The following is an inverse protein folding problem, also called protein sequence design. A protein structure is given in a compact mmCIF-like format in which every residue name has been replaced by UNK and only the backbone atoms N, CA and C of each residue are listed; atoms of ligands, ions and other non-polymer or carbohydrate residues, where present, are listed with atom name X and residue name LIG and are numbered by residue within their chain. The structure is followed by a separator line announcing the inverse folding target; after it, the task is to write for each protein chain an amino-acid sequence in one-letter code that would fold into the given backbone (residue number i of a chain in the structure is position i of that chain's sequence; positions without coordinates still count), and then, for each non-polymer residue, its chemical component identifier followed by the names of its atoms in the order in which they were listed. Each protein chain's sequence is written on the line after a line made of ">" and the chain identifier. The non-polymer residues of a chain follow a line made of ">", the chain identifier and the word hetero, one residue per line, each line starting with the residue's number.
data_IF_721215291596
#
_entry.id   IF_721215291596
#
_cell.length_a   1.000
_cell.length_b   1.000
_cell.length_c   1.000
_cell.angle_alpha   90.00
_cell.angle_beta   90.00
_cell.angle_gamma   90.00
#
_symmetry.space_group_name_H-M   'P 1'
#
loop_
_entity.id
_entity.type
_entity.pdbx_description
1 polymer ?
#
# COMPACT_ATOMS: atom_id res chain seq x y z
N UNK A 1 3.48 -0.84 11.53
CA UNK A 1 2.37 -0.24 12.33
C UNK A 1 0.60 -0.02 12.60
N UNK A 2 -0.05 -0.53 10.96
CA UNK A 2 -1.20 -0.61 10.93
C UNK A 2 -1.51 -2.11 11.64
N UNK A 3 -1.00 -2.78 10.87
CA UNK A 3 -1.21 -4.18 10.96
C UNK A 3 -1.01 -4.60 12.76
N UNK A 4 -0.36 -4.02 13.69
CA UNK A 4 0.24 -4.38 15.13
C UNK A 4 -1.17 -3.81 15.63
N UNK A 5 -1.39 -2.65 15.00
CA UNK A 5 -2.13 -1.92 15.95
C UNK A 5 -3.75 -2.39 15.80
N UNK A 6 -4.12 -2.94 14.69
CA UNK A 6 -5.54 -4.06 14.55
C UNK A 6 -5.04 -5.70 15.61
N UNK A 7 -4.25 -6.12 15.41
CA UNK A 7 -3.76 -6.93 15.72
C UNK A 7 -4.40 -6.76 17.75
N UNK A 8 -3.74 -5.71 18.52
CA UNK A 8 -3.76 -4.79 19.42
C UNK A 8 -4.84 -4.65 20.05
N UNK A 9 -5.77 -4.03 18.78
CA UNK A 9 -7.28 -3.71 19.43
C UNK A 9 -8.06 -4.81 19.45
N UNK A 10 -8.30 -6.01 19.39
CA UNK A 10 -8.71 -7.02 19.91
C UNK A 10 -8.42 -7.70 21.52
N UNK A 11 -7.34 -6.78 21.93
CA UNK A 11 -6.98 -6.68 23.47
C UNK A 11 -7.10 -5.59 24.54
N UNK A 12 -7.86 -4.70 23.47
CA UNK A 12 -7.75 -3.06 24.74
C UNK A 12 -9.14 -2.96 25.19
N UNK A 13 -9.24 -2.78 25.92
CA UNK A 13 -10.33 -2.91 27.25
C UNK A 13 -11.20 -1.46 26.96
N UNK A 14 -12.13 -1.63 25.74
CA UNK A 14 -12.77 -0.10 25.11
C UNK A 14 -13.71 0.08 26.24
N UNK A 15 -14.10 -0.34 27.19
CA UNK A 15 -15.12 0.19 28.61
C UNK A 15 -13.80 0.89 29.45
N UNK A 16 -13.16 1.13 29.22
CA UNK A 16 -11.39 2.14 30.00
C UNK A 16 -11.71 3.10 29.19
N UNK A 17 -12.88 3.81 29.83
CA UNK A 17 -12.64 5.95 29.01
C UNK A 17 -11.32 6.07 29.14
N UNK A 18 -10.16 5.94 29.51
CA UNK A 18 -8.84 6.47 28.93
C UNK A 18 -8.35 6.20 28.05
N UNK A 19 -8.77 4.45 27.53
CA UNK A 19 -8.36 3.68 26.64
C UNK A 19 -9.10 4.28 25.47
N UNK A 20 -10.88 4.37 25.62
CA UNK A 20 -11.68 4.90 24.54
C UNK A 20 -11.21 6.21 24.23
N UNK A 21 -10.52 7.23 24.89
CA UNK A 21 -10.45 8.92 24.41
C UNK A 21 -9.10 8.67 23.41
N UNK A 22 -8.52 7.15 23.48
CA UNK A 22 -7.11 7.13 22.84
C UNK A 22 -7.14 6.77 21.96
N UNK A 23 -8.62 5.91 21.20
CA UNK A 23 -9.12 4.91 19.86
C UNK A 23 -9.18 6.09 18.85
N UNK A 24 -8.62 5.53 18.09
CA UNK A 24 -9.74 6.23 16.55
C UNK A 24 -11.09 5.98 16.56
N UNK A 25 -12.08 6.79 15.72
CA UNK A 25 -13.43 6.27 15.38
C UNK A 25 -13.54 5.36 15.12
N UNK A 26 -14.82 4.36 15.42
CA UNK A 26 -15.62 3.57 14.59
C UNK A 26 -14.83 3.63 13.05
N UNK A 27 -15.23 4.55 12.65
CA UNK A 27 -15.85 5.01 11.27
C UNK A 27 -14.30 5.28 10.80
N UNK A 28 -13.40 6.08 11.30
CA UNK A 28 -11.90 6.22 11.09
C UNK A 28 -11.24 4.59 11.00
N UNK A 29 -11.44 3.72 11.87
CA UNK A 29 -11.14 2.68 11.96
C UNK A 29 -11.51 2.03 10.77
N UNK A 30 -12.78 1.86 10.18
CA UNK A 30 -13.34 1.10 9.02
C UNK A 30 -12.83 1.59 7.77
N UNK A 31 -12.56 2.93 7.61
CA UNK A 31 -11.99 3.51 6.71
C UNK A 31 -9.85 3.31 6.74
N UNK A 32 -9.70 2.75 7.90
CA UNK A 32 -8.18 2.57 7.90
C UNK A 32 -7.87 0.86 7.37
N UNK A 33 -8.98 0.15 7.89
CA UNK A 33 -9.22 -1.21 7.51
C UNK A 33 -8.94 -1.16 6.06
N UNK A 34 -10.17 -0.67 5.19
CA UNK A 34 -9.99 -0.53 4.07
C UNK A 34 -9.04 -0.66 3.11
N UNK A 35 -8.29 1.30 2.83
CA UNK A 35 -6.52 1.77 3.31
C UNK A 35 -6.10 0.57 3.67
N UNK A 36 -5.71 -0.58 4.67
CA UNK A 36 -4.64 -1.07 4.60
C UNK A 36 -4.57 -2.46 3.59
N UNK A 37 -5.65 -2.65 3.51
CA UNK A 37 -6.04 -4.07 1.99
C UNK A 37 -5.18 -3.29 0.96
N UNK A 38 -5.96 -2.17 0.42
CA UNK A 38 -6.19 -1.69 -0.54
C UNK A 38 -3.91 -1.22 -0.86
N UNK A 39 -3.33 -0.52 0.52
CA UNK A 39 -2.16 -0.97 0.61
C UNK A 39 -1.53 -2.48 0.32
N UNK A 40 -1.98 -2.95 0.40
CA UNK A 40 -1.56 -4.76 0.62
C UNK A 40 -1.10 -5.23 -0.39
N UNK A 41 -2.57 -4.90 -1.12
CA UNK A 41 -2.09 -5.11 -2.86
C UNK A 41 -0.90 -4.39 -4.23
N UNK A 42 -0.28 -3.26 -2.94
CA UNK A 42 0.42 -2.14 -4.14
C UNK A 42 1.64 -2.75 -3.05
N UNK A 43 1.39 -3.05 -1.83
CA UNK A 43 3.15 -3.78 -1.34
C UNK A 43 3.68 -4.98 -1.59
N UNK A 44 2.28 -5.74 -1.90
CA UNK A 44 2.85 -7.17 -2.43
C UNK A 44 3.65 -7.05 -3.99
N UNK A 45 2.70 -6.40 -4.54
CA UNK A 45 4.05 -5.95 -6.12
C UNK A 45 4.80 -5.44 -6.06
N UNK A 46 5.06 -4.18 -5.28
CA UNK A 46 6.26 -3.50 -4.79
C UNK A 46 7.35 -4.61 -4.49
N UNK A 47 7.29 -5.55 -3.80
CA UNK A 47 7.82 -6.17 -3.08
C UNK A 47 7.90 -7.70 -4.33
N UNK A 48 6.98 -7.89 -4.73
CA UNK A 48 7.61 -9.00 -6.21
C UNK A 48 8.88 -8.53 -6.73
N UNK A 49 8.88 -6.78 -6.91
CA UNK A 49 9.63 -5.89 -7.88
C UNK A 49 11.30 -5.62 -7.48
N UNK A 50 10.95 -6.29 -6.22
CA UNK A 50 12.29 -6.29 -5.68
C UNK A 50 13.23 -7.59 -5.49
N UNK A 51 12.54 -8.83 -5.98
CA UNK A 51 13.07 -10.02 -6.10
C UNK A 51 14.55 -9.97 -7.40
N UNK A 52 15.20 -11.05 -7.69
CA UNK A 52 16.48 -10.72 -8.28
C UNK A 52 16.06 -11.70 -9.93
N UNK A 53 15.11 -12.46 -9.62
CA UNK A 53 14.64 -13.18 -10.51
C UNK A 53 13.55 -12.82 -11.15
N UNK A 54 13.02 -11.42 -11.22
CA UNK A 54 11.93 -10.92 -11.84
C UNK A 54 12.54 -10.29 -13.17
N UNK A 55 11.85 -10.80 -14.39
CA UNK A 55 12.32 -10.56 -15.67
C UNK A 55 11.02 -9.16 -15.71
N UNK A 56 11.14 -8.96 -17.57
CA UNK A 56 10.19 -7.70 -17.79
C UNK A 56 8.72 -7.74 -17.85
N UNK A 57 8.70 -8.72 -17.93
CA UNK A 57 7.15 -9.47 -18.55
C UNK A 57 6.77 -9.78 -17.13
N UNK A 58 7.04 -10.41 -16.42
CA UNK A 58 6.82 -10.31 -14.69
C UNK A 58 6.28 -9.00 -14.29
N UNK A 59 7.16 -8.08 -14.36
CA UNK A 59 6.90 -6.58 -14.40
C UNK A 59 5.69 -5.97 -14.52
N UNK A 60 5.31 -6.42 -16.72
CA UNK A 60 4.45 -5.92 -17.29
C UNK A 60 3.05 -6.58 -16.57
N UNK A 61 3.13 -7.78 -16.57
CA UNK A 61 1.57 -8.89 -15.99
C UNK A 61 1.82 -8.00 -14.41
N UNK A 62 2.20 -7.76 -14.07
CA UNK A 62 1.66 -7.26 -12.50
C UNK A 62 1.52 -6.13 -12.01
N UNK A 63 1.80 -5.08 -13.39
CA UNK A 63 1.30 -3.79 -13.29
C UNK A 63 -0.24 -3.94 -14.04
N UNK A 64 -0.23 -4.88 -15.54
CA UNK A 64 -1.66 -4.58 -15.84
C UNK A 64 -2.70 -5.18 -14.88
N UNK A 65 -2.40 -6.62 -13.86
CA UNK A 65 -3.40 -6.81 -12.89
C UNK A 65 -3.33 -6.01 -11.88
N UNK A 66 -2.49 -5.05 -11.32
CA UNK A 66 -2.60 -3.73 -10.48
C UNK A 66 -3.55 -2.83 -11.12
N UNK A 67 -3.68 -2.70 -12.32
CA UNK A 67 -4.17 -1.28 -13.27
C UNK A 67 -5.77 -1.85 -13.33
N UNK A 68 -5.98 -3.26 -13.36
CA UNK A 68 -7.42 -3.79 -13.34
C UNK A 68 -7.93 -3.47 -12.32
N UNK A 69 -7.09 -4.07 -11.19
CA UNK A 69 -7.58 -3.81 -9.78
C UNK A 69 -8.06 -2.08 -9.26
N UNK A 70 -6.77 -1.33 -9.95
CA UNK A 70 -7.17 0.40 -9.73
C UNK A 70 -6.58 0.89 -10.78
N UNK A 71 -7.57 1.63 -11.05
CA UNK A 71 -7.78 1.64 -12.81
C UNK A 71 -6.99 3.18 -12.61
N UNK A 72 -6.72 3.74 -11.68
CA UNK A 72 -5.85 5.01 -11.33
C UNK A 72 -4.37 4.90 -11.81
N UNK A 73 -3.53 3.89 -11.54
CA UNK A 73 -2.20 3.63 -11.66
C UNK A 73 -1.96 3.43 -13.47
N UNK A 74 -3.49 3.53 -14.43
CA UNK A 74 -2.40 3.51 -15.40
C UNK A 74 -1.99 5.02 -16.22
N UNK A 75 -2.10 6.12 -15.39
CA UNK A 75 -1.41 7.17 -15.69
C UNK A 75 -0.21 6.90 -15.29
N UNK A 76 0.54 6.49 -14.06
CA UNK A 76 1.84 6.06 -14.29
C UNK A 76 2.45 4.21 -14.25
N UNK A 77 1.82 3.46 -14.25
CA UNK A 77 2.24 2.08 -15.00
C UNK A 77 1.72 1.86 -16.21
N UNK A 78 0.83 2.42 -16.97
CA UNK A 78 0.35 1.71 -18.46
C UNK A 78 1.38 1.70 -18.96
N UNK A 79 1.36 1.28 -20.13
CA UNK A 79 2.31 1.57 -21.82
C UNK A 79 2.31 2.58 -22.19
N UNK A 80 1.63 3.59 -22.11
CA UNK A 80 1.88 5.07 -22.16
C UNK A 80 1.64 5.42 -21.16
N UNK A 81 2.52 5.39 -19.90
CA UNK A 81 3.10 6.26 -18.97
C UNK A 81 3.62 7.43 -19.22
N UNK A 82 4.18 8.28 -18.99
CA UNK A 82 5.06 8.96 -19.11
C UNK A 82 6.29 8.94 -17.68
N UNK A 83 7.50 8.44 -18.29
CA UNK A 83 8.90 8.20 -17.70
C UNK A 83 8.47 9.35 -16.83
N UNK A 84 8.66 9.35 -15.12
CA UNK A 84 9.05 10.41 -14.64
C UNK A 84 10.36 10.64 -14.09
N UNK A 85 11.12 11.56 -14.84
CA UNK A 85 12.45 11.85 -14.38
C UNK A 85 12.78 12.34 -13.01
N UNK A 86 13.47 11.81 -12.70
CA UNK A 86 13.70 12.50 -10.87
C UNK A 86 15.14 12.14 -10.79
N UNK A 87 15.90 13.30 -10.55
CA UNK A 87 17.71 13.43 -10.92
C UNK A 87 18.35 12.77 -9.61
N UNK A 88 17.65 13.16 -8.80
CA UNK A 88 18.42 12.92 -7.33
C UNK A 88 17.89 10.87 -7.19
N UNK A 89 16.58 10.83 -7.80
CA UNK A 89 16.62 9.27 -7.61
C UNK A 89 17.32 8.66 -8.71
N UNK A 90 17.55 9.14 -9.82
CA UNK A 90 18.65 8.37 -10.50
C UNK A 90 19.88 8.85 -10.31
N UNK A 91 20.52 9.48 -9.61
CA UNK A 91 21.90 9.77 -9.43
C UNK A 91 21.85 8.76 -8.02
N UNK A 92 20.98 8.47 -7.08
CA UNK A 92 20.72 8.07 -6.12
C UNK A 92 21.53 8.95 -4.92
N UNK A 93 21.45 10.20 -4.56
CA UNK A 93 21.76 10.44 -4.22
C UNK A 93 20.60 11.43 -3.15
N UNK A 94 20.26 10.85 -2.25
CA UNK A 94 19.02 11.30 -1.01
C UNK A 94 19.41 12.36 0.12
#
# INVERSE_FOLDING_TARGET
>A
MVKRYFELLEFLDVDDDDIMKLLPSPASNKRLRALFKELKDVESVAKALQGRDTDLLDVRQWFDELIALKPQFATYLGPQAEIVHSPDFESGTA
#
